data_IF_481026270448
#
_entry.id   IF_481026270448
#
_cell.length_a   1.000
_cell.length_b   1.000
_cell.length_c   1.000
_cell.angle_alpha   90.00
_cell.angle_beta   90.00
_cell.angle_gamma   90.00
#
_symmetry.space_group_name_H-M   'P 1'
#
loop_
_entity.id
_entity.type
_entity.pdbx_description
1 polymer ?
#
# COMPACT_ATOMS: atom_id res chain seq x y z
N UNK A 1 10.62 -7.33 -21.83
CA UNK A 1 11.64 -6.77 -21.00
C UNK A 1 11.23 -8.42 -19.76
N UNK A 2 12.42 -8.80 -19.23
CA UNK A 2 12.37 -9.89 -18.55
C UNK A 2 12.10 -9.66 -16.92
N UNK A 3 11.34 -9.68 -16.86
CA UNK A 3 10.59 -9.80 -15.18
C UNK A 3 11.68 -9.90 -14.20
N UNK A 4 13.07 -9.47 -13.84
CA UNK A 4 13.44 -9.90 -13.04
C UNK A 4 12.93 -10.68 -11.63
N UNK A 5 13.31 -11.82 -10.84
CA UNK A 5 12.54 -11.94 -9.96
C UNK A 5 12.98 -11.39 -8.94
N UNK A 6 11.57 -10.78 -7.86
CA UNK A 6 11.53 -10.15 -6.75
C UNK A 6 12.83 -11.02 -5.52
N UNK A 7 13.68 -10.25 -4.82
CA UNK A 7 14.91 -10.58 -3.87
C UNK A 7 14.03 -11.57 -3.37
N UNK A 8 14.00 -12.25 -2.64
CA UNK A 8 13.54 -13.52 -1.55
C UNK A 8 14.52 -14.20 -0.64
N UNK A 9 14.76 -14.20 1.10
CA UNK A 9 15.45 -14.76 1.28
C UNK A 9 15.07 -16.80 1.16
N UNK A 10 16.02 -17.41 0.92
CA UNK A 10 16.18 -18.72 0.88
C UNK A 10 15.41 -18.99 1.69
N UNK A 11 14.15 -20.12 1.39
CA UNK A 11 13.95 -20.47 2.63
C UNK A 11 14.76 -22.06 2.96
N UNK A 12 14.28 -22.23 3.95
CA UNK A 12 15.23 -23.34 4.46
C UNK A 12 14.13 -24.95 4.55
N UNK A 13 13.18 -24.19 4.45
CA UNK A 13 12.20 -25.58 4.46
C UNK A 13 11.44 -25.26 3.19
N UNK A 14 11.71 -25.65 1.74
CA UNK A 14 11.23 -25.79 0.79
C UNK A 14 10.86 -27.16 0.54
N UNK A 15 10.26 -27.57 -0.05
CA UNK A 15 9.63 -29.19 -0.47
C UNK A 15 10.44 -29.56 -1.49
N UNK A 16 10.89 -31.03 -1.68
CA UNK A 16 12.35 -31.45 -2.33
C UNK A 16 12.10 -31.37 -4.11
N UNK A 17 12.47 -29.41 -4.46
CA UNK A 17 12.35 -29.48 -5.65
C UNK A 17 13.29 -30.13 -6.23
N UNK A 18 14.18 -31.06 -5.81
CA UNK A 18 15.05 -31.78 -6.79
C UNK A 18 16.79 -30.79 -6.95
N UNK A 19 17.86 -31.41 -7.03
CA UNK A 19 18.93 -30.66 -6.79
C UNK A 19 19.74 -31.43 -5.28
N UNK A 20 21.70 -31.02 -6.12
CA UNK A 20 22.15 -31.28 -4.99
C UNK A 20 22.46 -29.63 -3.88
N UNK A 21 21.58 -30.82 -2.65
CA UNK A 21 21.52 -29.45 -1.52
C UNK A 21 22.80 -30.27 -0.48
N UNK A 22 24.03 -29.35 -0.54
CA UNK A 22 24.79 -29.73 0.51
C UNK A 22 24.80 -28.72 1.87
N UNK A 23 25.18 -29.94 2.64
CA UNK A 23 25.75 -28.71 4.08
C UNK A 23 27.31 -28.74 4.22
N UNK A 24 27.59 -27.28 4.40
CA UNK A 24 29.26 -27.44 5.03
C UNK A 24 29.15 -26.20 6.04
N UNK A 25 29.15 -26.98 7.44
CA UNK A 25 29.04 -26.36 8.28
C UNK A 25 27.73 -25.20 8.67
N UNK A 26 27.77 -23.77 8.65
CA UNK A 26 27.02 -23.24 9.02
C UNK A 26 26.38 -22.80 7.96
N UNK A 27 26.44 -22.83 6.38
CA UNK A 27 26.36 -22.71 5.30
C UNK A 27 25.21 -23.65 4.26
N UNK A 28 24.70 -23.48 3.46
CA UNK A 28 23.77 -24.67 2.65
C UNK A 28 24.54 -23.82 1.30
N UNK A 29 24.98 -25.18 0.28
CA UNK A 29 25.42 -25.76 -0.63
C UNK A 29 23.97 -25.68 -1.21
N UNK A 30 24.06 -25.02 -2.54
CA UNK A 30 23.40 -24.95 -4.08
C UNK A 30 23.48 -24.51 -5.20
N UNK A 31 23.37 -25.40 -5.99
CA UNK A 31 23.92 -25.07 -7.59
C UNK A 31 25.11 -24.35 -7.46
N UNK A 32 25.96 -24.66 -6.60
CA UNK A 32 27.13 -23.99 -6.33
C UNK A 32 27.56 -22.65 -5.72
N UNK A 33 26.17 -22.45 -5.32
CA UNK A 33 26.21 -21.08 -4.72
C UNK A 33 26.25 -21.24 -3.15
N UNK A 34 26.72 -20.73 -2.50
CA UNK A 34 26.80 -20.87 -1.00
C UNK A 34 25.77 -19.73 -0.02
N UNK A 35 24.79 -20.24 0.70
CA UNK A 35 23.70 -19.78 1.24
C UNK A 35 24.12 -19.78 3.00
N UNK A 36 23.99 -18.89 3.47
CA UNK A 36 23.65 -18.48 5.15
C UNK A 36 22.48 -19.19 5.25
N UNK A 37 22.58 -19.46 7.10
CA UNK A 37 21.14 -19.87 7.57
C UNK A 37 19.75 -18.77 7.50
N UNK A 38 20.36 -17.77 7.51
CA UNK A 38 19.61 -16.92 7.34
C UNK A 38 19.04 -16.02 6.43
N UNK A 39 19.40 -17.04 4.96
CA UNK A 39 18.83 -16.92 3.49
C UNK A 39 20.04 -16.45 2.53
N UNK A 40 21.09 -15.31 3.50
CA UNK A 40 21.51 -14.65 2.13
C UNK A 40 22.76 -15.52 1.61
N UNK A 41 22.86 -14.75 0.34
CA UNK A 41 24.24 -15.29 -0.56
C UNK A 41 25.77 -14.55 -0.30
N UNK A 42 26.33 -16.08 -0.50
CA UNK A 42 27.53 -15.57 -0.24
C UNK A 42 28.60 -16.05 -1.68
N UNK A 43 28.75 -15.06 -2.26
CA UNK A 43 29.76 -15.32 -3.61
C UNK A 43 30.66 -14.42 -3.59
N UNK A 44 31.79 -15.31 -4.15
CA UNK A 44 33.20 -14.36 -4.59
C UNK A 44 32.57 -13.87 -5.68
N UNK A 45 32.78 -12.24 -6.08
CA UNK A 45 33.02 -11.74 -7.45
C UNK A 45 34.31 -10.65 -7.06
N UNK A 46 34.32 -10.64 -8.64
CA UNK A 46 35.42 -9.84 -8.61
C UNK A 46 35.57 -8.73 -9.10
N UNK A 47 36.45 -7.79 -8.32
CA UNK A 47 36.06 -6.28 -8.35
C UNK A 47 35.92 -5.63 -9.58
N UNK A 48 36.17 -5.74 -10.49
CA UNK A 48 35.81 -5.46 -11.57
C UNK A 48 34.16 -5.74 -12.29
N UNK A 49 33.66 -6.76 -11.43
CA UNK A 49 31.89 -6.91 -11.25
C UNK A 49 31.21 -6.50 -10.92
N UNK A 50 32.14 -5.27 -10.03
CA UNK A 50 31.03 -4.33 -8.93
C UNK A 50 31.07 -2.82 -8.79
N UNK A 51 29.98 -2.26 -8.60
CA UNK A 51 30.26 -0.89 -8.74
C UNK A 51 30.18 -0.35 -7.26
N UNK A 52 30.95 0.26 -6.72
CA UNK A 52 32.14 0.70 -5.41
C UNK A 52 31.62 2.55 -5.27
N UNK A 53 31.26 3.44 -6.65
CA UNK A 53 31.36 4.52 -6.45
C UNK A 53 29.65 4.85 -6.65
N UNK A 54 29.32 5.69 -5.97
CA UNK A 54 27.63 6.28 -5.89
C UNK A 54 26.67 5.60 -5.52
N UNK A 55 27.30 4.10 -4.74
CA UNK A 55 26.26 3.31 -3.80
C UNK A 55 25.72 4.00 -2.53
N UNK A 56 24.78 4.82 -2.32
CA UNK A 56 24.07 4.80 -1.24
C UNK A 56 23.08 4.06 -0.43
N UNK A 57 23.22 3.19 0.33
CA UNK A 57 22.20 2.33 0.77
C UNK A 57 21.18 3.30 1.66
N UNK A 58 19.83 2.49 0.80
CA UNK A 58 18.55 2.75 1.85
C UNK A 58 18.62 1.80 3.27
N UNK A 59 17.47 3.35 3.93
CA UNK A 59 17.17 2.69 5.08
C UNK A 59 16.87 0.59 5.37
N UNK A 60 15.93 0.66 4.33
CA UNK A 60 15.63 -1.06 3.99
C UNK A 60 16.65 -2.08 3.60
N UNK A 61 17.46 -0.99 3.19
CA UNK A 61 18.66 -1.91 3.32
C UNK A 61 20.03 -2.45 3.78
N UNK A 62 19.85 -1.32 4.95
CA UNK A 62 20.51 -0.97 5.67
C UNK A 62 20.24 -2.10 7.17
N UNK A 63 18.57 -2.24 7.28
CA UNK A 63 18.11 -2.92 8.20
C UNK A 63 17.98 -4.47 7.62
N UNK A 64 18.26 -4.46 6.73
CA UNK A 64 18.69 -5.89 6.45
C UNK A 64 19.69 -6.50 6.31
N UNK A 65 21.13 -5.67 5.91
CA UNK A 65 22.40 -6.21 6.06
C UNK A 65 23.02 -6.11 7.50
N UNK A 66 21.92 -5.48 8.69
CA UNK A 66 22.59 -5.62 10.04
C UNK A 66 22.55 -6.86 10.78
N UNK A 67 24.08 -7.17 10.86
CA UNK A 67 24.38 -8.42 11.81
C UNK A 67 24.04 -8.30 13.25
N UNK A 68 22.80 -8.67 13.34
CA UNK A 68 21.84 -8.68 14.86
C UNK A 68 23.31 -10.21 15.25
N UNK A 69 23.28 -9.83 16.40
CA UNK A 69 24.10 -11.08 17.37
C UNK A 69 22.38 -11.87 17.58
N UNK A 70 22.42 -12.90 18.21
CA UNK A 70 20.66 -13.48 18.63
C UNK A 70 21.13 -13.10 19.99
N UNK A 71 19.79 -12.53 20.60
CA UNK A 71 19.31 -12.46 22.02
C UNK A 71 19.02 -11.45 22.20
N UNK A 72 18.55 -10.24 21.46
CA UNK A 72 17.44 -9.33 22.33
C UNK A 72 16.17 -9.19 21.22
N UNK A 73 15.03 -9.38 22.32
CA UNK A 73 14.20 -8.60 21.67
C UNK A 73 13.25 -7.41 22.21
N UNK A 74 13.77 -6.74 21.30
CA UNK A 74 13.54 -5.29 21.34
C UNK A 74 12.81 -4.51 20.59
N UNK A 75 11.51 -4.81 22.20
CA UNK A 75 10.86 -3.69 21.94
C UNK A 75 11.04 -2.87 22.02
N UNK A 76 11.47 -1.67 20.59
CA UNK A 76 11.42 -0.62 20.85
C UNK A 76 10.88 0.24 19.93
N UNK A 77 10.30 1.16 20.72
CA UNK A 77 9.63 2.63 20.78
C UNK A 77 10.70 3.13 20.38
N UNK A 78 10.74 3.26 18.71
CA UNK A 78 12.31 4.20 18.14
C UNK A 78 11.45 5.64 18.05
N UNK A 79 11.63 6.09 19.26
CA UNK A 79 11.95 7.37 19.10
C UNK A 79 13.71 7.96 18.63
N UNK A 80 14.04 7.45 17.69
CA UNK A 80 15.04 8.10 17.07
C UNK A 80 15.05 9.20 16.36
N UNK A 81 15.53 10.18 17.18
CA UNK A 81 16.24 11.57 16.88
C UNK A 81 17.66 11.23 15.91
N UNK A 82 17.29 12.01 15.12
CA UNK A 82 18.72 12.29 14.59
C UNK A 82 19.36 12.40 12.56
N UNK A 83 17.87 11.44 12.22
CA UNK A 83 18.24 10.88 10.63
C UNK A 83 17.28 11.76 9.90
N UNK A 84 17.26 12.29 8.61
CA UNK A 84 16.39 12.91 7.89
C UNK A 84 14.95 11.40 7.41
N UNK A 85 14.00 11.63 8.19
CA UNK A 85 12.77 11.11 8.63
C UNK A 85 12.64 11.09 6.63
N UNK A 86 12.36 10.00 6.34
CA UNK A 86 12.04 9.96 4.83
C UNK A 86 10.42 10.38 4.59
N UNK A 87 10.31 11.71 4.14
CA UNK A 87 9.05 12.51 4.14
C UNK A 87 8.49 12.20 3.03
N UNK A 88 7.23 11.79 2.80
CA UNK A 88 6.57 11.63 1.52
C UNK A 88 5.10 13.16 0.77
N UNK A 89 5.97 13.92 1.12
CA UNK A 89 5.51 15.00 0.89
C UNK A 89 5.09 15.24 -0.73
N UNK A 90 4.03 15.85 -1.59
CA UNK A 90 4.22 16.03 -2.93
C UNK A 90 3.98 17.63 -3.10
N UNK A 91 3.93 18.17 -4.56
CA UNK A 91 3.44 19.36 -4.39
C UNK A 91 1.84 19.17 -4.89
N UNK A 92 0.98 20.13 -4.26
CA UNK A 92 -0.59 20.24 -4.15
C UNK A 92 -0.83 20.22 -2.58
N UNK A 93 0.11 18.86 -1.79
CA UNK A 93 -0.40 18.37 -1.25
C UNK A 93 -0.95 19.56 0.11
N UNK A 94 -1.75 19.71 1.41
CA UNK A 94 -2.28 20.25 2.38
C UNK A 94 -1.25 20.01 3.15
N UNK A 95 -0.76 21.40 4.28
CA UNK A 95 -0.03 20.88 5.37
C UNK A 95 -0.41 21.60 5.97
N UNK A 96 -0.21 21.60 7.64
CA UNK A 96 -0.04 22.26 8.87
C UNK A 96 1.21 22.46 9.63
N UNK A 97 1.97 23.59 9.77
CA UNK A 97 2.93 23.55 10.63
C UNK A 97 2.75 23.29 12.31
N UNK A 98 3.46 22.15 12.71
CA UNK A 98 3.02 21.59 13.88
C UNK A 98 4.24 21.89 14.83
N UNK A 99 5.26 22.80 14.50
CA UNK A 99 6.30 23.01 15.07
C UNK A 99 6.62 24.16 15.06
N UNK A 100 7.56 25.73 16.32
CA UNK A 100 8.06 26.68 15.71
C UNK A 100 6.87 27.73 15.72
N UNK A 101 7.26 29.10 15.59
CA UNK A 101 6.95 30.47 15.87
C UNK A 101 5.60 30.43 14.93
N UNK A 102 5.20 29.55 13.63
CA UNK A 102 4.56 29.43 12.62
C UNK A 102 3.22 28.43 12.89
N UNK A 103 3.32 28.06 14.27
CA UNK A 103 2.15 26.85 14.78
C UNK A 103 0.88 26.59 14.17
N UNK A 104 0.54 25.93 13.79
CA UNK A 104 -1.21 26.07 13.22
C UNK A 104 -1.37 26.89 11.73
N UNK A 105 -0.14 27.32 11.54
CA UNK A 105 -0.22 28.13 10.22
C UNK A 105 -0.45 27.06 8.99
N UNK A 106 -1.82 26.89 7.47
CA UNK A 106 -1.97 26.07 6.59
C UNK A 106 -1.48 26.66 5.88
N UNK A 107 -1.29 25.45 4.83
CA UNK A 107 -0.38 26.05 3.33
C UNK A 107 -0.79 25.13 2.68
N UNK A 108 -0.05 25.13 1.52
CA UNK A 108 -0.46 24.17 0.09
C UNK A 108 0.93 23.82 -0.45
N UNK A 109 1.50 22.40 -0.42
CA UNK A 109 3.06 22.25 -1.24
C UNK A 109 3.27 23.30 -2.05
N UNK A 110 4.15 23.78 -2.62
CA UNK A 110 4.52 24.65 -4.06
C UNK A 110 6.03 23.59 -4.43
N UNK A 111 6.77 23.13 -3.50
CA UNK A 111 7.69 22.78 -3.66
C UNK A 111 8.84 22.16 -2.93
N UNK A 112 9.15 20.87 -3.52
CA UNK A 112 9.86 19.72 -2.09
C UNK A 112 11.22 20.02 -2.80
N UNK A 113 12.07 20.07 -2.12
CA UNK A 113 13.75 19.84 -2.15
C UNK A 113 14.94 19.27 -0.59
N UNK A 114 14.17 18.45 -1.52
CA UNK A 114 14.99 17.42 -0.24
C UNK A 114 13.95 17.62 1.13
N UNK A 115 14.66 17.88 2.45
CA UNK A 115 14.61 18.02 3.61
C UNK A 115 13.54 19.97 3.51
N UNK A 116 13.87 20.26 2.76
CA UNK A 116 13.30 21.88 2.82
C UNK A 116 12.15 21.75 1.56
N UNK A 117 11.21 22.51 2.05
CA UNK A 117 9.77 22.16 1.74
C UNK A 117 9.12 23.87 1.61
N UNK A 118 8.47 24.17 0.28
CA UNK A 118 8.53 25.72 0.26
C UNK A 118 6.70 25.58 0.39
N UNK A 119 5.85 26.18 1.42
CA UNK A 119 4.49 26.03 0.89
C UNK A 119 4.07 27.51 0.60
N UNK A 120 2.58 27.75 0.32
CA UNK A 120 1.94 28.53 -0.15
C UNK A 120 1.51 28.54 1.14
N UNK A 121 1.26 29.53 1.81
CA UNK A 121 0.20 29.68 3.09
C UNK A 121 -1.16 30.12 2.93
N UNK A 122 -2.00 29.74 3.10
CA UNK A 122 -3.62 29.63 2.99
C UNK A 122 -3.72 30.82 4.19
N UNK A 123 -3.65 32.02 4.07
CA UNK A 123 -3.87 33.20 4.76
C UNK A 123 -4.43 34.45 3.93
N UNK A 124 -4.65 35.69 4.38
CA UNK A 124 -5.44 36.62 3.54
C UNK A 124 -4.26 37.64 2.75
N UNK A 125 -3.86 37.87 4.46
CA UNK A 125 -2.65 38.99 4.85
C UNK A 125 -0.84 38.48 4.10
N UNK A 126 -1.13 36.79 4.16
CA UNK A 126 0.15 36.80 3.97
C UNK A 126 0.25 35.56 2.26
N UNK A 127 0.89 36.77 1.80
CA UNK A 127 0.73 36.10 0.20
C UNK A 127 2.25 35.50 -0.31
N UNK A 128 3.22 35.42 0.84
CA UNK A 128 4.68 34.94 0.47
C UNK A 128 4.71 34.05 0.65
N UNK A 129 6.23 33.11 -0.22
CA UNK A 129 6.00 31.56 -0.12
C UNK A 129 7.15 32.22 1.03
N UNK A 130 6.49 30.81 2.37
CA UNK A 130 7.49 30.20 3.00
C UNK A 130 8.28 28.99 3.29
N UNK A 131 9.21 29.04 3.54
CA UNK A 131 9.81 27.78 3.68
C UNK A 131 10.43 26.84 4.98
N UNK A 132 9.50 25.95 5.04
CA UNK A 132 9.66 25.07 6.35
C UNK A 132 10.90 23.55 6.03
N UNK A 133 11.12 23.38 7.75
CA UNK A 133 12.00 21.97 7.16
C UNK A 133 10.71 21.24 7.26
N UNK A 134 10.96 19.52 6.49
CA UNK A 134 10.32 18.87 6.83
C UNK A 134 9.70 18.14 8.00
N UNK A 135 10.39 18.40 8.80
CA UNK A 135 10.00 17.70 10.45
C UNK A 135 8.67 18.69 10.76
N UNK A 136 9.12 19.74 10.57
CA UNK A 136 7.97 21.35 11.11
C UNK A 136 6.72 21.29 10.48
N UNK A 137 6.60 20.05 9.25
CA UNK A 137 5.24 19.99 8.45
C UNK A 137 4.44 18.90 8.92
N UNK A 138 3.57 18.69 8.99
CA UNK A 138 2.85 17.46 8.80
C UNK A 138 1.39 17.87 7.98
N UNK A 139 0.75 16.73 7.49
CA UNK A 139 -0.44 16.89 6.07
C UNK A 139 -1.34 16.75 6.36
N UNK A 140 -2.20 17.82 6.67
CA UNK A 140 -3.05 18.23 6.65
C UNK A 140 -4.30 17.87 6.35
N UNK A 141 -5.38 17.32 7.08
CA UNK A 141 -6.90 17.21 6.41
C UNK A 141 -7.58 17.56 7.24
N UNK A 142 -8.99 17.22 6.66
CA UNK A 142 -10.65 17.89 7.47
C UNK A 142 -11.37 17.01 6.94
N UNK A 143 -12.47 16.51 7.86
CA UNK A 143 -14.11 16.30 7.28
C UNK A 143 -14.36 16.15 6.03
N UNK A 144 -14.69 14.96 5.63
CA UNK A 144 -15.21 14.78 4.44
C UNK A 144 -14.09 15.22 3.14
N UNK A 145 -12.76 15.36 3.71
CA UNK A 145 -12.04 15.22 2.65
C UNK A 145 -11.92 14.11 2.05
N UNK A 146 -11.65 13.66 0.66
CA UNK A 146 -11.69 12.24 -0.26
C UNK A 146 -9.80 12.24 0.10
N UNK A 147 -9.33 11.36 0.16
CA UNK A 147 -8.40 10.58 0.17
C UNK A 147 -8.00 9.65 0.05
N UNK A 148 -6.85 9.36 -0.53
CA UNK A 148 -5.81 7.83 -1.13
C UNK A 148 -5.09 7.67 0.08
N UNK A 149 -5.04 5.83 0.22
CA UNK A 149 -3.66 5.37 1.25
C UNK A 149 -2.49 5.46 0.24
N UNK A 150 -1.68 6.18 0.25
CA UNK A 150 -0.26 6.05 -0.08
C UNK A 150 0.45 5.08 -0.26
N UNK A 151 0.28 4.48 1.69
CA UNK A 151 1.04 3.15 2.11
C UNK A 151 0.84 2.66 3.15
N UNK A 152 1.26 1.71 3.81
CA UNK A 152 0.58 1.03 4.88
C UNK A 152 -0.21 0.06 4.06
N UNK A 153 -0.81 -0.87 5.17
CA UNK A 153 -1.35 -2.16 5.17
C UNK A 153 -2.73 -1.61 4.12
N UNK A 154 -3.33 -0.63 3.96
CA UNK A 154 -4.30 0.02 3.09
C UNK A 154 -3.79 0.51 1.60
N UNK A 155 -2.50 0.45 1.65
CA UNK A 155 -2.17 1.07 0.45
C UNK A 155 -3.07 0.58 -0.90
N UNK A 156 -3.64 1.85 -1.81
CA UNK A 156 -4.28 1.97 -2.87
C UNK A 156 -6.07 2.50 -2.85
N UNK A 157 -6.68 2.15 -1.41
CA UNK A 157 -7.59 2.46 -0.74
C UNK A 157 -7.72 3.79 -1.03
N UNK A 158 -9.07 4.24 -1.48
CA UNK A 158 -9.76 5.61 -1.43
C UNK A 158 -10.92 5.78 -0.67
N UNK A 159 -11.11 7.15 0.28
CA UNK A 159 -12.35 6.65 0.79
C UNK A 159 -12.47 8.20 1.22
N UNK A 160 -13.55 8.60 1.80
CA UNK A 160 -14.20 9.94 2.58
C UNK A 160 -13.92 9.61 3.76
N UNK A 161 -12.91 10.96 4.66
CA UNK A 161 -12.72 11.10 5.75
C UNK A 161 -14.06 11.28 6.75
N UNK A 162 -13.86 10.56 7.37
CA UNK A 162 -14.97 10.76 8.70
C UNK A 162 -14.87 11.43 10.12
N UNK A 163 -13.18 11.56 10.66
CA UNK A 163 -12.58 11.61 11.55
C UNK A 163 -11.41 12.06 11.54
N UNK A 164 -11.00 13.29 12.24
CA UNK A 164 -9.39 13.48 12.12
C UNK A 164 -8.92 13.56 13.79
N UNK A 165 -8.14 12.50 14.16
CA UNK A 165 -7.36 12.93 15.46
C UNK A 165 -5.76 12.80 15.33
N UNK A 166 -5.71 13.27 16.44
CA UNK A 166 -4.19 13.82 16.34
C UNK A 166 -3.10 12.58 15.90
N UNK A 167 -3.28 11.64 15.60
CA UNK A 167 -2.17 10.67 15.76
C UNK A 167 -2.64 9.76 14.20
N UNK A 168 -3.99 9.95 14.00
CA UNK A 168 -5.11 8.98 13.32
C UNK A 168 -5.41 9.75 12.45
N UNK A 169 -5.87 9.15 11.04
CA UNK A 169 -7.28 9.52 10.37
C UNK A 169 -8.07 8.37 10.37
N UNK A 170 -9.39 8.57 10.64
CA UNK A 170 -10.29 7.50 10.28
C UNK A 170 -11.35 7.75 8.89
N UNK A 171 -11.32 7.26 8.27
CA UNK A 171 -11.80 7.15 6.68
C UNK A 171 -12.92 6.19 6.39
N UNK A 172 -13.97 5.95 5.58
CA UNK A 172 -14.49 5.09 4.91
C UNK A 172 -14.50 4.92 3.51
N UNK A 173 -14.24 3.48 3.73
CA UNK A 173 -13.29 3.39 1.88
C UNK A 173 -14.66 3.45 1.25
N UNK A 174 -14.21 3.91 -0.06
CA UNK A 174 -15.47 4.00 -1.24
C UNK A 174 -16.14 2.48 -1.67
N UNK A 175 -15.07 1.20 -1.66
CA UNK A 175 -15.52 0.05 -2.57
C UNK A 175 -15.74 -0.71 -0.59
N UNK A 176 -15.17 -0.57 0.27
CA UNK A 176 -15.32 -1.72 1.19
C UNK A 176 -16.70 -0.92 1.94
N UNK A 177 -16.58 -0.11 2.21
CA UNK A 177 -17.56 0.50 2.95
C UNK A 177 -17.27 0.36 4.80
N UNK A 178 -15.90 -0.13 5.00
CA UNK A 178 -15.79 -0.44 6.18
C UNK A 178 -14.80 0.93 6.19
N UNK A 179 -14.38 1.26 8.03
CA UNK A 179 -14.17 2.32 8.68
C UNK A 179 -12.50 1.84 8.72
N UNK A 180 -11.62 2.49 8.03
CA UNK A 180 -9.76 2.59 8.15
C UNK A 180 -9.30 3.61 8.53
N UNK A 181 -8.51 2.95 9.89
CA UNK A 181 -7.58 4.09 10.67
C UNK A 181 -6.17 3.89 10.07
N UNK A 182 -5.72 5.43 9.70
CA UNK A 182 -4.44 5.77 8.76
C UNK A 182 -3.65 6.77 9.38
N UNK A 183 -2.27 6.67 9.24
CA UNK A 183 -1.64 7.63 9.50
C UNK A 183 -1.74 8.96 8.83
N UNK A 184 -1.76 10.01 9.09
CA UNK A 184 -2.38 11.40 8.08
C UNK A 184 -0.89 11.13 7.39
N UNK A 185 0.37 10.81 7.67
CA UNK A 185 1.33 10.71 6.36
C UNK A 185 1.46 10.39 5.40
N UNK A 186 0.06 8.87 5.93
CA UNK A 186 0.06 7.70 4.55
C UNK A 186 -0.72 8.19 3.91
N UNK A 187 -1.49 9.71 4.03
CA UNK A 187 -2.63 9.79 3.13
C UNK A 187 -2.20 10.62 1.73
N UNK A 188 -3.02 11.24 0.77
CA UNK A 188 -3.09 11.70 -0.10
C UNK A 188 -4.20 12.38 -0.21
N UNK A 189 -4.73 13.55 -0.37
CA UNK A 189 -5.44 14.19 -1.13
C UNK A 189 -6.01 13.83 -2.32
N UNK A 190 -7.42 13.21 -2.49
CA UNK A 190 -7.38 12.83 -4.39
C UNK A 190 -8.89 13.23 -4.65
N UNK A 191 -9.45 13.18 -5.75
CA UNK A 191 -10.32 13.88 -6.70
C UNK A 191 -11.01 12.77 -6.88
N UNK A 192 -10.29 11.69 -7.30
CA UNK A 192 -10.91 10.61 -8.09
C UNK A 192 -11.39 9.24 -7.00
N UNK A 193 -12.68 9.44 -7.31
CA UNK A 193 -13.31 7.80 -6.14
C UNK A 193 -12.77 6.79 -7.11
N UNK A 194 -13.19 6.03 -6.43
CA UNK A 194 -12.74 4.38 -6.57
C UNK A 194 -12.82 4.29 -7.93
N UNK A 195 -12.05 3.61 -9.00
CA UNK A 195 -12.53 3.62 -10.32
C UNK A 195 -13.14 1.92 -10.76
N UNK A 196 -13.01 1.22 -9.69
CA UNK A 196 -14.37 -0.28 -9.04
C UNK A 196 -13.45 -0.87 -10.58
N UNK A 197 -11.72 -0.54 -10.63
CA UNK A 197 -11.06 -1.93 -11.72
C UNK A 197 -10.29 -2.43 -10.80
N UNK A 198 -9.82 -3.29 -10.95
CA UNK A 198 -8.97 -3.97 -10.11
C UNK A 198 -7.34 -3.34 -10.42
N UNK A 199 -6.61 -4.29 -9.70
CA UNK A 199 -4.88 -3.68 -9.90
C UNK A 199 -4.34 -3.92 -11.15
N UNK A 200 -4.88 -4.80 -11.83
CA UNK A 200 -4.55 -5.28 -13.39
C UNK A 200 -5.47 -4.89 -14.21
N UNK A 201 -6.71 -3.57 -14.04
CA UNK A 201 -7.41 -3.57 -15.15
C UNK A 201 -8.03 -4.62 -15.64
N UNK A 202 -8.06 -5.84 -15.50
CA UNK A 202 -8.59 -7.42 -16.21
C UNK A 202 -10.42 -7.17 -15.55
N UNK A 203 -10.80 -6.48 -14.28
CA UNK A 203 -12.03 -6.89 -13.80
C UNK A 203 -12.61 -5.99 -13.11
N UNK A 204 -13.75 -5.66 -13.55
CA UNK A 204 -14.97 -4.48 -13.02
C UNK A 204 -15.98 -4.75 -11.97
N UNK A 205 -15.86 -3.64 -11.27
CA UNK A 205 -17.38 -3.85 -10.23
C UNK A 205 -18.30 -4.04 -11.14
N UNK A 206 -19.32 -5.27 -10.90
CA UNK A 206 -20.88 -5.86 -12.04
C UNK A 206 -20.34 -6.39 -12.32
N UNK A 207 -18.76 -6.81 -12.73
CA UNK A 207 -18.70 -7.89 -13.89
C UNK A 207 -19.40 -9.58 -13.79
N UNK A 208 -19.66 -10.27 -14.65
CA UNK A 208 -20.39 -11.14 -14.47
C UNK A 208 -18.90 -12.33 -14.78
N UNK A 209 -18.44 -13.25 -14.11
CA UNK A 209 -17.64 -13.86 -13.56
C UNK A 209 -17.92 -15.56 -13.74
N UNK A 210 -16.87 -16.46 -13.93
CA UNK A 210 -17.45 -17.80 -14.08
C UNK A 210 -16.17 -18.26 -12.99
N UNK A 211 -16.59 -18.75 -11.81
CA UNK A 211 -16.03 -19.25 -10.42
C UNK A 211 -15.66 -20.72 -11.07
N UNK A 212 -16.63 -21.67 -11.45
CA UNK A 212 -16.07 -23.02 -12.01
C UNK A 212 -16.60 -23.54 -13.30
N UNK A 213 -16.56 -24.45 -13.97
CA UNK A 213 -17.53 -24.86 -15.21
C UNK A 213 -19.09 -24.84 -14.75
N UNK A 214 -19.66 -25.00 -14.16
CA UNK A 214 -20.78 -24.99 -13.58
C UNK A 214 -21.62 -23.81 -13.01
N UNK A 215 -20.88 -22.69 -11.99
CA UNK A 215 -20.94 -21.68 -11.52
C UNK A 215 -20.33 -20.60 -12.02
N UNK A 216 -21.45 -19.30 -12.22
CA UNK A 216 -21.51 -18.28 -12.56
C UNK A 216 -21.57 -17.16 -11.13
N UNK A 217 -20.84 -16.21 -11.26
CA UNK A 217 -21.47 -14.94 -10.54
C UNK A 217 -20.86 -13.46 -10.34
N UNK A 218 -21.41 -12.74 -9.75
CA UNK A 218 -21.33 -11.14 -10.04
C UNK A 218 -20.19 -10.61 -8.85
N UNK A 219 -19.04 -9.92 -9.17
CA UNK A 219 -18.15 -9.01 -8.82
C UNK A 219 -19.02 -7.91 -8.12
N UNK A 220 -19.43 -8.18 -6.75
CA UNK A 220 -19.72 -7.33 -6.12
C UNK A 220 -18.80 -6.75 -4.86
N UNK A 221 -17.63 -7.07 -4.76
CA UNK A 221 -16.60 -5.99 -4.52
C UNK A 221 -15.29 -6.63 -4.97
N UNK A 222 -14.66 -5.55 -5.01
CA UNK A 222 -12.85 -5.83 -5.46
C UNK A 222 -12.34 -5.42 -3.99
N UNK A 223 -11.03 -6.39 -4.07
CA UNK A 223 -10.20 -6.27 -2.98
C UNK A 223 -8.61 -5.77 -3.46
N UNK A 224 -7.63 -5.78 -2.61
CA UNK A 224 -6.72 -6.18 -3.64
C UNK A 224 -5.91 -7.50 -4.24
N UNK A 225 -6.18 -8.59 -2.96
CA UNK A 225 -6.09 -9.84 -3.66
C UNK A 225 -6.95 -10.75 -3.85
N UNK A 226 -8.11 -10.42 -3.45
CA UNK A 226 -9.00 -11.35 -3.92
C UNK A 226 -10.74 -10.46 -4.43
N UNK A 227 -11.52 -10.81 -4.77
CA UNK A 227 -12.96 -10.23 -5.20
C UNK A 227 -13.98 -11.54 -4.30
N UNK A 228 -14.94 -10.48 -3.88
CA UNK A 228 -15.88 -10.82 -3.37
C UNK A 228 -17.06 -11.02 -4.52
N UNK A 229 -17.39 -12.52 -4.81
CA UNK A 229 -18.64 -12.45 -5.67
C UNK A 229 -19.76 -13.29 -5.35
N UNK A 230 -20.19 -12.72 -5.38
CA UNK A 230 -21.81 -13.09 -5.37
C UNK A 230 -22.63 -14.51 -6.44
N UNK A 231 -22.54 -15.30 -5.78
CA UNK A 231 -22.86 -16.67 -7.25
C UNK A 231 -24.18 -16.44 -7.20
N UNK A 232 -24.84 -17.74 -8.00
CA UNK A 232 -26.23 -17.58 -8.64
C UNK A 232 -27.20 -18.09 -7.98
N UNK A 233 -26.84 -18.87 -6.69
CA UNK A 233 -27.07 -19.52 -5.76
C UNK A 233 -27.34 -18.53 -4.48
N UNK A 234 -27.33 -17.03 -4.36
CA UNK A 234 -27.37 -16.11 -3.37
C UNK A 234 -26.53 -15.85 -2.30
N UNK A 235 -25.12 -16.53 -2.98
CA UNK A 235 -24.02 -16.89 -1.87
C UNK A 235 -23.13 -15.84 -2.40
N UNK A 236 -22.36 -14.66 -1.18
CA UNK A 236 -21.50 -14.62 -1.77
C UNK A 236 -19.83 -15.18 -1.01
N UNK A 237 -19.12 -15.24 -2.27
CA UNK A 237 -17.82 -16.13 -1.88
C UNK A 237 -16.62 -15.05 -2.35
N UNK A 238 -15.13 -15.62 -1.48
CA UNK A 238 -13.93 -14.91 -1.66
C UNK A 238 -13.33 -15.87 -2.19
N UNK A 239 -12.92 -14.75 -3.66
CA UNK A 239 -11.99 -16.24 -4.60
C UNK A 239 -10.62 -15.16 -4.63
N UNK A 240 -9.60 -15.90 -5.26
CA UNK A 240 -8.49 -15.18 -5.92
C UNK A 240 -8.86 -14.30 -7.05
N UNK A 241 -8.09 -13.29 -7.59
CA UNK A 241 -8.21 -13.19 -8.81
C UNK A 241 -8.07 -13.97 -9.94
N UNK A 242 -6.81 -14.65 -9.62
CA UNK A 242 -6.16 -15.97 -10.75
C UNK A 242 -7.49 -16.88 -10.87
N UNK A 243 -8.64 -17.04 -9.70
CA UNK A 243 -9.34 -18.11 -9.76
C UNK A 243 -10.85 -17.83 -10.45
N UNK A 244 -10.50 -16.77 -11.47
CA UNK A 244 -11.82 -16.41 -11.96
C UNK A 244 -11.42 -15.90 -13.26
N UNK A 245 -12.65 -16.51 -14.23
CA UNK A 245 -12.31 -16.23 -15.80
C UNK A 245 -13.27 -15.23 -16.07
N UNK A 246 -13.14 -14.18 -16.89
CA UNK A 246 -13.60 -13.28 -17.70
C UNK A 246 -15.11 -14.17 -18.59
N UNK A 247 -16.31 -13.94 -18.32
CA UNK A 247 -17.53 -14.57 -19.13
C UNK A 247 -17.80 -13.40 -19.98
N UNK A 248 -17.26 -12.82 -21.00
CA UNK A 248 -18.27 -11.92 -22.51
C UNK A 248 -19.36 -12.22 -22.20
N UNK A 249 -20.26 -10.92 -21.67
CA UNK A 249 -21.58 -10.92 -21.75
C UNK A 249 -22.24 -10.15 -23.09
N UNK A 250 -23.24 -10.71 -23.61
CA UNK A 250 -23.90 -10.29 -24.71
C UNK A 250 -25.60 -9.24 -24.55
N UNK A 251 -25.56 -8.83 -23.67
CA UNK A 251 -26.21 -8.33 -22.91
C UNK A 251 -26.08 -7.28 -21.40
N UNK A 252 -26.36 -6.09 -21.85
CA UNK A 252 -26.03 -4.85 -20.27
C UNK A 252 -26.07 -5.26 -19.08
N UNK A 253 -25.06 -5.45 -18.19
CA UNK A 253 -25.94 -6.36 -16.67
C UNK A 253 -25.88 -4.83 -16.08
N UNK A 254 -25.63 -3.94 -16.45
CA UNK A 254 -25.96 -2.68 -15.13
C UNK A 254 -27.72 -2.50 -14.63
N UNK A 255 -28.48 -3.33 -15.61
CA UNK A 255 -30.11 -3.66 -15.11
C UNK A 255 -29.79 -4.59 -13.91
N UNK A 256 -28.97 -5.50 -14.13
CA UNK A 256 -29.78 -7.04 -13.31
C UNK A 256 -29.26 -6.51 -12.10
N UNK A 257 -28.43 -5.81 -11.47
CA UNK A 257 -27.35 -5.41 -10.55
C UNK A 257 -28.44 -4.39 -9.47
N UNK A 258 -28.71 -3.29 -10.45
CA UNK A 258 -29.83 -2.79 -9.80
C UNK A 258 -31.03 -3.48 -8.89
N UNK A 259 -31.76 -4.21 -10.05
CA UNK A 259 -33.00 -4.94 -9.18
C UNK A 259 -32.70 -6.29 -7.94
N UNK A 260 -31.45 -6.45 -8.18
CA UNK A 260 -31.30 -7.57 -7.44
C UNK A 260 -30.53 -7.02 -6.15
N UNK A 261 -29.97 -5.60 -5.86
CA UNK A 261 -29.62 -4.94 -4.63
C UNK A 261 -30.92 -4.61 -4.09
N UNK A 262 -31.92 -3.83 -4.97
CA UNK A 262 -32.95 -3.46 -4.51
C UNK A 262 -34.04 -4.42 -3.83
N UNK A 263 -33.89 -5.72 -4.09
CA UNK A 263 -34.73 -6.47 -3.58
C UNK A 263 -33.92 -7.12 -1.98
N UNK A 264 -32.09 -6.74 -2.24
CA UNK A 264 -31.96 -7.31 -0.58
C UNK A 264 -32.33 -6.15 -0.06
N UNK A 265 -32.02 -5.01 -0.05
CA UNK A 265 -32.37 -3.98 0.83
C UNK A 265 -33.88 -3.71 1.56
N UNK A 266 -34.90 -4.07 0.19
CA UNK A 266 -36.32 -4.31 1.24
C UNK A 266 -36.70 -5.35 1.82
N UNK A 267 -35.54 -6.64 2.03
CA UNK A 267 -35.98 -7.90 3.47
C UNK A 267 -35.29 -7.47 4.42
N UNK A 268 -34.43 -5.97 4.60
CA UNK A 268 -33.79 -5.30 5.97
C UNK A 268 -34.33 -4.32 6.70
N UNK A 269 -35.78 -4.00 5.67
CA UNK A 269 -36.17 -2.72 5.75
C UNK A 269 -37.80 -2.77 6.19
N UNK A 270 -38.17 -4.21 6.30
CA UNK A 270 -39.32 -4.07 7.13
C UNK A 270 -39.32 -4.38 8.43
N UNK A 271 -40.21 -3.90 9.54
CA UNK A 271 -40.47 -3.14 10.83
C UNK A 271 -40.53 -4.39 11.62
#
# INVERSE_FOLDING_TARGET
MGTHPIPKHLATQTPPLGGDVASDGDFLIFQGNRYSRKGFLFKSFAMSAVITEGVKPTHSELEKFEDQPEGIDLEVVTESTGKEREHNFQPGDNVEVCEGELINLQGKILSVDGNKITIMPKHEDLKDMLEFPAQELRKYFKMRDHVKVTAGRFKGDTGLIVRVEENFVILFSDLTMHELKVLPRDLQLCSETASGVDVGGQHEWGELVQLDPQTVGVIVRLERETFQVLNMYGKVVTVRHQAVTQKKNNADPSLVVQYSLFSFQDSYLSP
#
